data_IF_947299630436
#
_entry.id   IF_947299630436
#
_cell.length_a   1.000
_cell.length_b   1.000
_cell.length_c   1.000
_cell.angle_alpha   90.00
_cell.angle_beta   90.00
_cell.angle_gamma   90.00
#
_symmetry.space_group_name_H-M   'P 1'
#
loop_
_entity.id
_entity.type
_entity.pdbx_description
1 polymer ?
#
# COMPACT_ATOMS: atom_id res chain seq x y z
N UNK A 1 11.92 -8.33 -1.35
CA UNK A 1 12.14 -7.50 -0.63
C UNK A 1 11.58 -7.36 0.77
N UNK A 2 10.33 -7.70 0.93
CA UNK A 2 9.29 -8.05 2.21
C UNK A 2 10.79 -9.12 3.37
N UNK A 3 11.52 -10.49 2.69
CA UNK A 3 12.57 -10.80 3.32
C UNK A 3 13.41 -10.01 3.55
N UNK A 4 14.05 -8.94 2.92
CA UNK A 4 15.01 -7.75 3.17
C UNK A 4 15.02 -6.47 4.63
N UNK A 5 13.23 -6.49 4.39
CA UNK A 5 13.39 -5.59 4.95
C UNK A 5 12.88 -5.94 6.60
N UNK A 6 12.23 -7.05 7.21
CA UNK A 6 12.06 -8.27 8.11
C UNK A 6 13.08 -8.36 8.65
N UNK A 7 14.44 -8.64 7.77
CA UNK A 7 15.70 -8.90 8.26
C UNK A 7 16.57 -7.60 8.64
N UNK A 8 16.06 -6.33 8.17
CA UNK A 8 16.52 -5.20 8.27
C UNK A 8 16.04 -4.69 9.81
N UNK A 9 14.67 -5.04 9.99
CA UNK A 9 13.83 -4.47 11.25
C UNK A 9 13.33 -5.58 11.82
N UNK A 10 13.49 -6.58 12.29
CA UNK A 10 13.14 -8.28 12.91
C UNK A 10 12.33 -7.92 14.13
N UNK A 11 12.12 -6.47 14.58
CA UNK A 11 11.14 -6.42 15.63
C UNK A 11 10.25 -5.09 15.67
N UNK A 12 10.44 -4.72 14.33
CA UNK A 12 9.37 -3.48 14.29
C UNK A 12 8.78 -3.54 12.76
N UNK A 13 7.72 -4.32 12.74
CA UNK A 13 6.63 -4.67 11.50
C UNK A 13 6.34 -3.43 11.19
N UNK A 14 6.19 -2.51 11.91
CA UNK A 14 5.78 -0.95 11.33
C UNK A 14 6.68 -0.48 10.48
N UNK A 15 8.36 -0.34 10.69
CA UNK A 15 9.64 -0.18 10.00
C UNK A 15 9.09 -0.71 8.78
N UNK A 16 9.29 -1.91 8.54
CA UNK A 16 9.24 -3.10 7.42
C UNK A 16 8.09 -2.46 6.58
N UNK A 17 6.82 -2.14 7.09
CA UNK A 17 5.72 -1.55 5.95
C UNK A 17 6.27 -0.45 5.84
N UNK A 18 6.94 0.81 6.35
CA UNK A 18 6.90 1.54 5.91
C UNK A 18 8.61 2.00 4.75
N UNK A 19 9.59 1.25 5.10
CA UNK A 19 10.41 0.55 3.89
C UNK A 19 10.24 0.16 2.71
N UNK A 20 8.86 -0.68 3.03
CA UNK A 20 8.66 -1.73 1.80
C UNK A 20 7.38 -0.28 0.91
N UNK A 21 6.99 0.63 1.76
CA UNK A 21 6.46 1.47 1.13
C UNK A 21 6.80 2.37 0.13
N UNK A 22 7.58 3.00 0.89
CA UNK A 22 8.71 4.15 0.35
C UNK A 22 9.40 3.22 -0.80
N UNK A 23 10.02 2.36 -1.03
CA UNK A 23 10.72 1.66 -2.11
C UNK A 23 9.81 1.23 -3.24
N UNK A 24 8.12 1.02 -2.90
CA UNK A 24 7.47 0.68 -4.19
C UNK A 24 7.10 1.94 -4.56
N UNK A 25 7.21 3.52 -4.05
CA UNK A 25 6.98 4.39 -4.83
C UNK A 25 8.33 4.81 -5.64
N UNK A 26 9.15 5.25 -4.70
CA UNK A 26 10.91 5.05 -5.29
C UNK A 26 11.08 4.10 -6.99
N UNK A 27 11.06 3.29 -6.34
CA UNK A 27 10.70 2.36 -7.55
C UNK A 27 9.82 2.58 -8.82
N UNK A 28 9.15 3.09 -8.79
CA UNK A 28 8.34 3.42 -9.74
C UNK A 28 8.42 4.29 -10.19
N UNK A 29 9.61 5.42 -10.03
CA UNK A 29 10.68 6.63 -10.87
C UNK A 29 11.66 5.89 -11.13
N UNK A 30 12.58 5.52 -10.26
CA UNK A 30 13.65 4.95 -10.76
C UNK A 30 14.02 3.57 -11.34
N UNK A 31 13.11 2.74 -11.40
CA UNK A 31 13.47 1.46 -12.53
C UNK A 31 11.93 1.78 -13.61
N UNK A 32 12.50 1.87 -14.72
CA UNK A 32 12.35 1.81 -15.84
C UNK A 32 10.92 0.89 -16.40
N UNK A 33 11.35 -0.89 -16.15
CA UNK A 33 11.06 -1.70 -16.10
C UNK A 33 9.83 -1.79 -15.16
N UNK A 34 9.46 -1.52 -13.97
CA UNK A 34 8.76 -1.32 -13.56
C UNK A 34 7.83 0.01 -13.37
N UNK A 35 8.20 1.20 -14.14
CA UNK A 35 7.57 2.16 -14.79
C UNK A 35 6.92 1.94 -16.11
N UNK A 36 7.28 1.38 -16.89
CA UNK A 36 6.69 0.76 -18.35
C UNK A 36 5.43 -0.41 -18.13
N UNK A 37 5.67 -1.60 -16.88
CA UNK A 37 4.56 -2.22 -16.65
C UNK A 37 3.45 -1.51 -15.83
N UNK A 38 3.84 -0.61 -15.55
CA UNK A 38 2.81 -0.25 -14.31
C UNK A 38 1.85 1.05 -15.92
N UNK A 39 2.30 1.44 -16.35
CA UNK A 39 1.99 2.49 -17.62
C UNK A 39 1.10 1.45 -18.30
N UNK A 40 1.17 0.37 -18.80
CA UNK A 40 0.35 -0.68 -19.28
C UNK A 40 -0.58 -1.15 -18.61
N UNK A 41 -0.21 -1.15 -17.34
CA UNK A 41 -1.65 -1.74 -16.22
C UNK A 41 -2.61 -1.07 -15.81
N UNK A 42 -2.38 0.53 -15.66
CA UNK A 42 -3.31 1.79 -15.55
C UNK A 42 -3.48 2.47 -16.58
N UNK A 43 -3.18 2.14 -17.73
CA UNK A 43 -3.14 3.34 -19.18
C UNK A 43 -3.50 2.67 -20.50
N UNK A 44 -2.85 1.65 -20.43
CA UNK A 44 -3.08 0.49 -21.49
C UNK A 44 -3.96 -0.91 -21.85
N UNK A 45 -4.30 -0.94 -20.74
CA UNK A 45 -4.87 -2.36 -20.71
C UNK A 45 -6.42 -2.00 -20.95
N UNK A 46 -6.84 -3.06 -22.23
CA UNK A 46 -8.25 -2.94 -22.26
C UNK A 46 -8.83 -4.46 -21.74
N UNK A 47 -9.23 -4.81 -20.52
CA UNK A 47 -9.67 -6.24 -19.80
C UNK A 47 -11.06 -6.49 -20.38
N UNK A 48 -10.85 -6.67 -22.54
CA UNK A 48 -11.62 -7.31 -22.94
C UNK A 48 -11.81 -8.89 -23.53
N UNK A 49 -12.53 -9.35 -24.07
CA UNK A 49 -12.00 -10.71 -24.73
C UNK A 49 -10.85 -11.72 -24.39
N UNK A 50 -10.06 -12.10 -24.88
CA UNK A 50 -8.70 -13.20 -24.20
C UNK A 50 -8.49 -12.09 -23.29
N UNK A 51 -8.50 -11.27 -23.11
CA UNK A 51 -7.36 -10.53 -21.94
C UNK A 51 -8.27 -10.53 -20.88
N UNK A 52 -9.76 -11.14 -20.36
CA UNK A 52 -10.75 -11.90 -19.49
C UNK A 52 -9.58 -12.56 -18.37
N UNK A 53 -8.90 -13.37 -18.62
CA UNK A 53 -7.73 -14.25 -18.34
C UNK A 53 -6.92 -13.37 -17.56
N UNK A 54 -6.25 -12.47 -17.75
CA UNK A 54 -5.64 -11.30 -17.28
C UNK A 54 -6.24 -10.62 -16.04
N UNK A 55 -7.46 -9.86 -16.51
CA UNK A 55 -8.14 -9.50 -15.49
C UNK A 55 -8.38 -10.06 -14.06
N UNK A 56 -8.96 -11.51 -14.39
CA UNK A 56 -9.15 -12.38 -13.04
C UNK A 56 -7.80 -12.75 -12.32
N UNK A 57 -6.85 -13.06 -13.44
CA UNK A 57 -5.75 -12.96 -12.55
C UNK A 57 -5.03 -11.72 -11.63
N UNK A 58 -5.24 -10.39 -12.23
CA UNK A 58 -5.12 -9.62 -11.69
C UNK A 58 -5.93 -8.92 -10.03
N UNK A 59 -7.27 -9.84 -10.35
CA UNK A 59 -8.47 -9.36 -9.68
C UNK A 59 -7.76 -9.97 -8.21
N UNK A 60 -7.71 -11.90 -8.38
CA UNK A 60 -6.62 -12.80 -7.67
C UNK A 60 -5.57 -12.31 -6.54
N UNK A 61 -4.43 -11.45 -7.68
CA UNK A 61 -3.45 -10.55 -6.98
C UNK A 61 -3.66 -9.16 -5.48
N UNK A 62 -4.94 -8.57 -6.30
CA UNK A 62 -5.65 -7.46 -5.56
C UNK A 62 -6.21 -7.79 -3.83
N UNK A 63 -6.82 -9.38 -4.29
CA UNK A 63 -7.25 -9.85 -2.94
C UNK A 63 -6.19 -10.10 -2.37
N UNK A 64 -5.20 -10.98 -2.68
CA UNK A 64 -4.31 -11.46 -1.92
C UNK A 64 -3.50 -10.47 -1.02
N UNK A 65 -3.28 -9.18 -2.00
CA UNK A 65 -2.60 -8.13 -1.46
C UNK A 65 -2.92 -7.32 -0.09
N UNK A 66 -4.52 -7.37 -0.36
CA UNK A 66 -5.15 -6.64 1.11
C UNK A 66 -4.95 -8.05 1.74
N UNK A 67 -5.26 -9.34 2.05
CA UNK A 67 -4.83 -10.09 2.81
C UNK A 67 -3.43 -10.10 3.56
N UNK A 68 -2.26 -9.49 2.89
CA UNK A 68 -0.98 -9.49 3.34
C UNK A 68 -0.97 -8.45 3.84
N UNK A 69 -1.58 -7.65 3.72
CA UNK A 69 -1.50 -6.26 4.04
C UNK A 69 -2.37 -6.44 5.67
N UNK A 70 -3.29 -7.15 5.60
CA UNK A 70 -4.32 -6.75 6.68
C UNK A 70 -3.44 -7.96 7.59
N UNK A 71 -2.60 -8.73 7.30
CA UNK A 71 -2.08 -9.68 8.20
C UNK A 71 -0.83 -8.99 9.16
N UNK A 72 0.07 -7.85 7.90
CA UNK A 72 1.21 -7.26 8.40
C UNK A 72 0.50 -5.81 9.33
N UNK A 73 -0.39 -5.56 9.23
CA UNK A 73 -0.90 -4.43 9.79
C UNK A 73 -1.47 -5.07 11.74
N UNK A 74 -2.02 -6.42 11.70
CA UNK A 74 -2.31 -7.26 12.54
C UNK A 74 -0.43 -7.35 13.51
N UNK A 75 0.66 -7.81 12.67
CA UNK A 75 1.59 -7.92 13.25
C UNK A 75 1.93 -6.57 14.05
N UNK A 76 1.76 -5.22 13.23
CA UNK A 76 1.85 -3.95 13.76
C UNK A 76 1.03 -3.68 15.03
N UNK A 77 -0.28 -4.30 15.24
CA UNK A 77 -1.15 -4.22 16.57
C UNK A 77 -0.57 -4.57 17.64
N UNK A 78 0.14 -6.27 17.01
CA UNK A 78 0.51 -6.94 18.22
C UNK A 78 1.75 -6.62 18.98
N UNK A 79 2.49 -6.13 17.72
CA UNK A 79 3.64 -5.18 18.58
C UNK A 79 3.16 -3.48 19.12
N UNK A 80 2.39 -3.47 19.50
CA UNK A 80 1.66 -1.94 20.14
C UNK A 80 2.06 -1.06 19.20
N UNK A 81 2.52 -1.01 17.97
CA UNK A 81 3.02 0.30 17.38
C UNK A 81 1.93 0.75 16.30
N UNK A 82 0.55 0.09 16.46
CA UNK A 82 -0.66 0.65 15.86
C UNK A 82 -1.56 0.74 16.80
N UNK A 83 -3.20 1.04 16.96
CA UNK A 83 -4.17 1.37 17.84
C UNK A 83 -4.62 -0.51 17.65
N UNK A 84 -5.09 -0.88 18.75
CA UNK A 84 -5.58 -2.18 18.74
C UNK A 84 -7.21 -2.23 18.13
N UNK A 85 -7.95 -1.59 18.21
CA UNK A 85 -9.43 -0.94 17.37
C UNK A 85 -8.93 -0.66 16.27
N UNK A 86 -7.92 -0.64 15.45
CA UNK A 86 -7.76 -0.43 13.68
C UNK A 86 -8.77 -1.04 12.93
N UNK A 87 -8.96 -0.66 12.48
CA UNK A 87 -10.15 -1.94 11.21
C UNK A 87 -9.50 -2.21 10.22
N UNK A 88 -8.35 -2.95 10.37
CA UNK A 88 -7.06 -3.34 9.35
C UNK A 88 -7.72 -4.02 8.26
N UNK A 89 -8.89 -4.00 7.77
CA UNK A 89 -9.51 -4.29 6.32
C UNK A 89 -9.60 -3.11 5.63
N UNK A 90 -10.02 -2.06 6.32
CA UNK A 90 -10.10 -0.75 5.88
C UNK A 90 -8.92 0.21 5.72
N UNK A 91 -7.77 -0.03 6.59
CA UNK A 91 -7.09 0.48 6.27
C UNK A 91 -5.80 -0.38 5.25
N UNK A 92 -6.06 -1.36 4.92
CA UNK A 92 -5.38 -1.92 3.53
C UNK A 92 -6.47 -1.82 2.81
N UNK A 93 -7.70 -1.71 2.33
CA UNK A 93 -8.36 -0.93 1.16
C UNK A 93 -7.71 0.63 0.74
N UNK A 94 -7.32 1.05 1.84
CA UNK A 94 -6.99 2.65 2.18
C UNK A 94 -5.53 2.73 1.56
N UNK A 95 -5.12 1.46 1.86
CA UNK A 95 -3.36 1.17 1.60
C UNK A 95 -2.85 1.43 0.30
N UNK A 96 -3.71 0.54 -0.51
CA UNK A 96 -3.76 0.15 -1.73
C UNK A 96 -4.03 0.61 -2.69
N UNK A 97 -5.12 1.64 -2.72
CA UNK A 97 -5.94 2.72 -3.03
C UNK A 97 -5.10 3.96 -3.06
N UNK A 98 -4.20 4.26 -2.15
CA UNK A 98 -3.68 5.71 -2.00
C UNK A 98 -2.30 5.29 -2.61
N UNK A 99 -1.81 3.98 -2.15
CA UNK A 99 -0.47 4.28 -3.34
C UNK A 99 -0.90 4.03 -4.76
N UNK A 100 -1.67 3.17 -5.34
CA UNK A 100 -2.12 3.01 -6.41
C UNK A 100 -2.35 4.45 -7.34
N UNK A 101 -2.93 5.05 -6.31
CA UNK A 101 -3.32 6.68 -6.38
C UNK A 101 -2.26 7.66 -6.88
N UNK A 102 -1.29 7.57 -6.04
CA UNK A 102 -0.36 8.38 -6.10
C UNK A 102 0.61 8.05 -7.53
N UNK A 103 0.69 6.52 -7.61
CA UNK A 103 1.70 6.02 -8.77
C UNK A 103 0.85 6.13 -10.25
N UNK A 104 -0.18 5.77 -10.00
CA UNK A 104 -1.39 6.42 -11.31
C UNK A 104 -1.13 8.12 -11.55
N UNK A 105 -1.19 8.76 -10.39
CA UNK A 105 -1.21 10.06 -11.31
C UNK A 105 0.38 10.58 -11.38
N UNK A 106 0.95 10.09 -10.88
CA UNK A 106 2.49 10.28 -11.56
C UNK A 106 2.27 10.18 -12.88
N UNK A 107 2.37 8.52 -12.98
CA UNK A 107 2.95 8.22 -14.33
C UNK A 107 1.58 8.92 -15.24
N UNK A 108 0.61 9.57 -15.01
CA UNK A 108 0.12 10.22 -15.97
C UNK A 108 0.42 11.54 -16.12
N UNK A 109 1.17 12.42 -15.43
CA UNK A 109 1.52 13.75 -15.21
C UNK A 109 3.26 14.14 -14.62
N UNK A 110 4.18 13.10 -15.09
CA UNK A 110 5.15 12.98 -13.90
C UNK A 110 5.70 14.77 -13.66
N UNK A 111 4.75 15.43 -14.21
CA UNK A 111 5.90 17.40 -14.05
C UNK A 111 5.18 17.38 -12.65
N UNK A 112 3.98 16.66 -12.13
CA UNK A 112 2.99 17.24 -11.32
C UNK A 112 3.18 17.85 -9.93
N UNK A 113 3.93 16.40 -9.35
CA UNK A 113 5.00 16.19 -8.34
C UNK A 113 5.90 15.79 -8.55
N UNK A 114 6.93 15.68 -7.46
CA UNK A 114 8.01 14.72 -7.28
C UNK A 114 7.86 13.56 -6.29
N UNK A 115 7.83 12.36 -7.15
CA UNK A 115 7.18 11.57 -6.06
C UNK A 115 8.09 10.76 -5.26
N UNK A 116 9.59 10.76 -6.10
CA UNK A 116 10.40 10.09 -5.29
C UNK A 116 11.17 11.06 -4.34
N UNK A 117 11.11 12.27 -3.98
CA UNK A 117 11.37 13.26 -3.07
C UNK A 117 10.26 13.19 -2.21
N UNK A 118 9.40 13.33 -2.79
CA UNK A 118 8.00 12.90 -1.39
C UNK A 118 7.54 12.07 -0.69
N UNK A 119 8.15 10.43 -1.42
CA UNK A 119 7.45 9.03 -1.62
C UNK A 119 7.62 9.16 0.38
N UNK A 120 8.99 9.40 1.17
CA UNK A 120 8.49 9.49 2.49
C UNK A 120 8.02 9.95 3.29
N UNK A 121 6.86 10.96 2.81
CA UNK A 121 6.10 11.88 3.58
C UNK A 121 4.74 11.20 2.99
N UNK A 122 4.39 11.56 2.17
CA UNK A 122 3.35 10.66 1.80
C UNK A 122 2.96 9.11 2.46
N UNK A 123 4.26 8.10 2.67
CA UNK A 123 4.44 7.17 3.60
C UNK A 123 4.24 7.62 4.98
N UNK A 124 4.52 8.43 5.29
CA UNK A 124 4.21 9.13 6.57
C UNK A 124 2.66 9.70 6.92
N UNK A 125 2.54 10.24 5.98
CA UNK A 125 1.08 10.72 5.90
C UNK A 125 -0.17 9.60 6.04
N UNK A 126 -0.13 8.28 5.76
CA UNK A 126 -0.72 7.23 5.58
C UNK A 126 -0.80 6.18 6.86
N UNK A 127 0.67 6.62 7.47
CA UNK A 127 1.05 5.36 8.65
C UNK A 127 0.35 6.92 10.14
N UNK A 128 0.40 8.10 9.73
CA UNK A 128 -0.52 8.77 10.64
C UNK A 128 -1.91 8.58 10.75
N UNK A 129 -2.49 8.72 9.37
CA UNK A 129 -3.79 8.23 9.17
C UNK A 129 -4.18 7.12 10.17
N UNK A 130 -3.08 6.04 9.82
CA UNK A 130 -3.47 4.51 10.86
C UNK A 130 -3.56 5.05 12.35
N UNK A 131 -2.78 5.76 13.07
CA UNK A 131 -2.67 6.14 14.39
C UNK A 131 -3.91 6.83 14.79
N UNK A 132 -4.19 7.67 14.09
CA UNK A 132 -4.87 9.00 14.21
C UNK A 132 -6.37 9.32 13.86
N UNK A 133 -6.69 8.63 12.98
CA UNK A 133 -8.17 8.81 12.07
C UNK A 133 -9.12 8.43 12.75
N UNK A 134 -10.07 8.55 13.44
CA UNK A 134 -11.18 7.89 14.64
C UNK A 134 -11.72 7.18 13.58
N UNK A 135 -12.20 7.22 11.87
CA UNK A 135 -12.78 6.88 11.09
C UNK A 135 -12.36 5.27 10.49
N UNK A 136 -11.09 5.17 10.71
CA UNK A 136 -10.20 3.61 11.12
C UNK A 136 -10.43 2.82 12.54
N UNK A 137 -10.95 3.41 13.63
CA UNK A 137 -11.28 2.50 14.42
C UNK A 137 -12.55 1.88 14.85
N UNK A 138 -12.88 0.72 15.44
CA UNK A 138 -13.60 -0.23 15.69
C UNK A 138 -14.81 0.78 16.54
N UNK A 139 -15.90 0.76 16.26
CA UNK A 139 -16.62 1.43 17.42
C UNK A 139 -15.95 0.58 18.81
N UNK A 140 -16.04 1.88 19.77
CA UNK A 140 -15.99 0.96 21.30
C UNK A 140 -17.23 0.34 21.87
N UNK A 141 -17.57 -1.14 22.24
CA UNK A 141 -18.35 -1.66 23.01
C UNK A 141 -18.64 -0.69 23.77
N UNK A 142 -20.10 -0.12 23.99
CA UNK A 142 -20.84 0.49 24.83
C UNK A 142 -21.26 -0.34 25.73
N UNK A 143 -19.94 -0.56 26.64
CA UNK A 143 -20.59 -1.22 28.25
C UNK A 143 -21.92 -0.75 28.51
N UNK A 144 -22.70 -1.95 28.08
CA UNK A 144 -24.52 -1.57 28.71
C UNK A 144 -24.05 -2.38 29.84
#
# INVERSE_FOLDING_TARGET
LEVEYRAKFPNDPLSVVRGILVHVLEATVTEERRRLMMEIIFHKCEFVGEMAVVQKAQRSLCLESYERIEHTLKECIAANMLPANLLTRRAAVLMRSYLSGLMENWLFAPDSFDLEKEARDYVAILLEMYQFCPTLRAPSEAKN
#
